data_IF_407974501800
#
_entry.id   IF_407974501800
#
_cell.length_a   1.000
_cell.length_b   1.000
_cell.length_c   1.000
_cell.angle_alpha   90.00
_cell.angle_beta   90.00
_cell.angle_gamma   90.00
#
_symmetry.space_group_name_H-M   'P 1'
#
loop_
_entity.id
_entity.type
_entity.pdbx_description
1 polymer ?
#
# COMPACT_ATOMS: atom_id res chain seq x y z
N UNK A 1 11.59 -0.76 -17.13
CA UNK A 1 12.00 0.17 -17.26
C UNK A 1 12.87 0.19 -16.18
N UNK A 2 14.21 0.07 -16.12
CA UNK A 2 15.17 -0.18 -15.54
C UNK A 2 15.52 1.32 -14.77
N UNK A 3 15.49 1.97 -13.90
CA UNK A 3 15.92 2.72 -13.04
C UNK A 3 17.52 2.98 -12.34
N UNK A 4 18.18 4.35 -12.32
CA UNK A 4 19.34 3.80 -11.32
C UNK A 4 19.18 3.02 -10.01
N UNK A 5 20.47 2.10 -10.12
CA UNK A 5 20.49 1.13 -8.89
C UNK A 5 19.29 0.64 -8.57
N UNK A 6 18.81 0.26 -9.63
CA UNK A 6 17.53 -0.60 -9.61
C UNK A 6 17.48 -2.15 -9.15
N UNK A 7 19.05 -2.56 -9.18
CA UNK A 7 19.44 -4.33 -8.67
C UNK A 7 19.65 -4.10 -7.15
N UNK A 8 20.11 -2.46 -6.26
CA UNK A 8 20.65 -2.35 -4.83
C UNK A 8 19.69 -2.56 -4.17
N UNK A 9 20.38 -3.41 -3.14
CA UNK A 9 19.26 -3.72 -2.22
C UNK A 9 18.68 -2.33 -1.96
N UNK A 10 18.84 -1.16 -1.64
CA UNK A 10 18.55 0.06 -1.34
C UNK A 10 18.70 1.58 -2.55
N UNK A 11 17.74 1.67 -2.63
CA UNK A 11 17.59 3.03 -3.98
C UNK A 11 16.42 3.61 -3.64
N UNK A 12 16.57 4.68 -3.98
CA UNK A 12 15.75 5.65 -4.27
C UNK A 12 14.88 6.30 -5.23
N UNK A 13 14.51 5.07 -6.07
CA UNK A 13 14.24 5.01 -7.27
C UNK A 13 12.59 4.32 -7.26
N UNK A 14 11.70 5.53 -7.64
CA UNK A 14 9.97 4.64 -7.63
C UNK A 14 9.21 5.15 -8.47
N UNK A 15 8.38 4.75 -8.51
CA UNK A 15 7.17 4.90 -9.68
C UNK A 15 6.33 5.85 -8.90
N UNK A 16 5.81 6.95 -9.39
CA UNK A 16 4.90 7.95 -8.81
C UNK A 16 3.50 7.72 -9.80
N UNK A 17 2.28 7.13 -9.18
CA UNK A 17 0.80 8.33 -9.52
C UNK A 17 0.32 9.00 -8.88
N UNK A 18 -0.37 10.04 -9.60
CA UNK A 18 -0.62 11.61 -9.04
C UNK A 18 -1.69 11.74 -9.75
N UNK A 19 -2.63 12.72 -9.50
CA UNK A 19 -4.39 13.10 -9.94
C UNK A 19 -4.87 11.26 -10.83
N UNK A 20 -5.47 10.46 -9.77
CA UNK A 20 -5.67 9.60 -10.11
C UNK A 20 -6.96 9.26 -8.91
N UNK A 21 -7.80 10.60 -8.43
CA UNK A 21 -8.94 10.05 -7.47
C UNK A 21 -9.91 9.51 -8.79
N UNK A 22 -9.67 9.38 -10.38
CA UNK A 22 -10.54 8.76 -11.38
C UNK A 22 -9.75 7.93 -12.22
N UNK A 23 -10.12 6.50 -12.04
CA UNK A 23 -8.64 6.02 -13.47
C UNK A 23 -9.55 5.66 -14.75
N UNK A 24 -8.91 6.84 -15.72
CA UNK A 24 -10.08 6.63 -16.98
C UNK A 24 -8.63 6.94 -18.29
N UNK A 25 -9.40 6.93 -19.25
CA UNK A 25 -8.17 7.46 -20.38
C UNK A 25 -8.79 8.96 -20.51
N UNK A 26 -8.13 10.18 -20.68
CA UNK A 26 -8.77 11.29 -21.22
C UNK A 26 -8.78 11.16 -22.39
N UNK A 27 -8.41 10.33 -23.42
CA UNK A 27 -8.40 10.50 -24.87
C UNK A 27 -9.62 10.32 -25.53
N UNK A 28 -10.42 10.95 -26.64
CA UNK A 28 -11.66 10.76 -27.05
C UNK A 28 -11.92 9.49 -27.75
N UNK A 29 -12.93 8.83 -27.78
CA UNK A 29 -13.40 7.72 -28.16
C UNK A 29 -12.50 6.06 -27.54
N UNK A 30 -11.43 6.84 -26.31
CA UNK A 30 -11.09 5.55 -25.65
C UNK A 30 -12.09 4.76 -24.94
N UNK A 31 -11.80 3.57 -24.96
CA UNK A 31 -12.81 2.61 -24.27
C UNK A 31 -12.50 3.04 -22.80
N UNK A 32 -14.17 2.68 -21.81
CA UNK A 32 -14.08 2.88 -20.55
C UNK A 32 -13.14 1.36 -20.00
N UNK A 33 -11.96 2.63 -19.20
CA UNK A 33 -10.98 1.61 -18.39
C UNK A 33 -12.12 0.70 -17.48
N UNK A 34 -11.87 -0.72 -17.53
CA UNK A 34 -12.88 -1.45 -16.72
C UNK A 34 -12.20 -1.89 -15.05
N UNK A 35 -10.64 -1.50 -15.22
CA UNK A 35 -9.71 -2.34 -13.86
C UNK A 35 -8.35 -1.59 -14.59
N UNK A 36 -7.60 -1.66 -13.52
CA UNK A 36 -6.21 -0.98 -13.42
C UNK A 36 -5.37 -2.13 -12.33
N UNK A 37 -4.33 -2.90 -12.78
CA UNK A 37 -3.24 -3.46 -11.97
C UNK A 37 -1.53 -2.34 -12.26
N UNK A 38 -0.97 -2.11 -10.97
CA UNK A 38 -0.24 -0.88 -11.20
C UNK A 38 1.09 -2.30 -10.63
N UNK A 39 1.95 -2.97 -11.23
CA UNK A 39 2.68 -3.68 -11.08
C UNK A 39 4.80 -2.90 -10.79
N UNK A 40 5.41 -2.70 -9.98
CA UNK A 40 6.43 -2.35 -10.24
C UNK A 40 7.67 -3.71 -9.04
N UNK A 41 8.94 -3.66 -9.11
CA UNK A 41 9.26 -3.96 -7.98
C UNK A 41 10.24 -3.07 -7.37
N UNK A 42 9.95 -2.48 -7.56
CA UNK A 42 10.48 -0.85 -6.75
C UNK A 42 9.66 -0.42 -6.14
N UNK A 43 10.05 0.86 -5.53
CA UNK A 43 8.58 1.17 -4.50
C UNK A 43 7.92 2.17 -5.57
N UNK A 44 6.71 2.44 -4.91
CA UNK A 44 5.68 3.01 -5.24
C UNK A 44 4.92 3.69 -4.57
N UNK A 45 5.07 5.06 -5.23
CA UNK A 45 4.32 6.14 -4.74
C UNK A 45 2.94 6.95 -5.39
N UNK A 46 2.04 6.71 -4.07
CA UNK A 46 0.27 7.37 -4.94
C UNK A 46 0.02 8.40 -4.23
N UNK A 47 0.20 9.93 -5.08
CA UNK A 47 0.09 11.00 -4.36
C UNK A 47 -1.61 11.81 -4.75
N UNK A 48 -2.49 11.77 -3.83
CA UNK A 48 -3.53 12.60 -3.40
C UNK A 48 -4.74 11.39 -3.40
N UNK A 49 -5.82 11.78 -3.80
CA UNK A 49 -6.73 10.49 -3.77
C UNK A 49 -6.22 9.43 -4.73
N UNK A 50 -7.10 8.08 -4.77
CA UNK A 50 -6.57 7.34 -5.88
C UNK A 50 -7.87 6.38 -6.23
N UNK A 51 -8.59 6.54 -6.90
CA UNK A 51 -9.81 5.49 -7.32
C UNK A 51 -11.11 5.84 -6.14
N UNK A 52 -11.15 7.23 -6.10
CA UNK A 52 -11.80 7.52 -5.11
C UNK A 52 -13.23 8.25 -5.92
N UNK A 53 -13.27 8.27 -6.96
CA UNK A 53 -14.33 8.85 -8.36
C UNK A 53 -14.96 7.77 -9.49
N UNK A 54 -15.58 7.11 -9.89
CA UNK A 54 -16.27 6.20 -10.47
C UNK A 54 -15.31 5.06 -10.56
N UNK A 55 -15.30 4.53 -9.09
CA UNK A 55 -14.63 3.12 -8.71
C UNK A 55 -14.48 2.31 -9.56
N UNK A 56 -13.27 1.67 -10.15
CA UNK A 56 -13.06 0.19 -10.90
C UNK A 56 -12.27 -0.78 -9.98
N UNK A 57 -12.16 -1.71 -9.82
CA UNK A 57 -11.62 -2.72 -9.61
C UNK A 57 -9.83 -2.46 -10.06
N UNK A 58 -9.32 -2.09 -8.80
CA UNK A 58 -7.55 -1.55 -8.87
C UNK A 58 -6.81 -2.56 -8.06
N UNK A 59 -5.52 -2.70 -8.47
CA UNK A 59 -4.45 -3.19 -7.38
C UNK A 59 -3.06 -2.58 -7.89
N UNK A 60 -2.52 -2.33 -6.39
CA UNK A 60 -1.21 -1.77 -6.57
C UNK A 60 -0.12 -2.55 -5.87
N UNK A 61 0.57 -3.29 -6.85
CA UNK A 61 1.38 -3.97 -6.48
C UNK A 61 3.29 -3.78 -6.47
N UNK A 62 3.66 -3.50 -5.45
CA UNK A 62 4.73 -3.18 -5.27
C UNK A 62 6.24 -3.28 -4.40
N UNK A 63 7.46 -3.03 -4.15
CA UNK A 63 8.34 -3.51 -3.00
C UNK A 63 7.73 -2.86 -1.64
N UNK A 64 7.87 -1.36 -1.83
CA UNK A 64 7.35 -0.80 -0.65
C UNK A 64 6.30 0.38 -1.49
N UNK A 65 5.12 0.64 -0.40
CA UNK A 65 4.10 1.60 -0.87
C UNK A 65 4.32 3.04 0.21
N UNK A 66 4.58 4.26 -0.94
CA UNK A 66 4.09 5.53 0.14
C UNK A 66 3.25 6.36 -0.23
N UNK A 67 2.33 6.36 0.79
CA UNK A 67 0.96 7.43 0.69
C UNK A 67 1.84 8.80 0.66
N UNK A 68 1.31 9.97 -0.43
CA UNK A 68 1.48 11.27 -0.34
C UNK A 68 0.22 12.26 -0.17
N UNK A 69 -0.28 12.71 0.23
CA UNK A 69 -1.70 13.49 0.73
C UNK A 69 -1.96 14.30 -0.28
N UNK A 70 -3.33 14.85 -0.32
CA UNK A 70 -3.40 15.85 -1.25
C UNK A 70 -2.57 17.41 -1.14
N UNK A 71 -2.31 17.51 -0.19
CA UNK A 71 -1.51 18.46 -0.11
C UNK A 71 0.39 18.53 -0.23
N UNK A 72 0.53 17.09 -0.44
CA UNK A 72 2.19 17.66 -0.46
C UNK A 72 2.68 18.53 -1.72
N UNK A 73 3.66 18.80 -1.16
CA UNK A 73 4.57 20.00 -2.44
C UNK A 73 5.61 18.95 -2.64
N UNK A 74 5.96 19.19 -3.96
CA UNK A 74 7.06 18.43 -4.29
C UNK A 74 8.48 18.97 -3.68
N UNK A 75 9.08 20.11 -3.33
CA UNK A 75 9.49 21.14 -2.56
C UNK A 75 10.07 19.91 -1.79
N UNK A 76 8.92 19.64 -0.78
CA UNK A 76 8.99 19.15 0.72
C UNK A 76 9.86 17.86 0.60
N UNK A 77 10.13 17.19 -0.87
CA UNK A 77 10.87 16.15 -0.47
C UNK A 77 12.28 16.27 -0.23
N UNK A 78 12.83 17.78 -0.02
CA UNK A 78 14.21 17.84 0.08
C UNK A 78 14.80 18.34 1.85
N UNK A 79 13.56 18.59 2.26
CA UNK A 79 13.27 18.86 3.94
C UNK A 79 13.11 17.35 4.57
N UNK A 80 14.25 17.54 5.49
CA UNK A 80 14.65 15.85 6.31
C UNK A 80 14.90 15.79 7.71
N UNK A 81 14.75 17.10 8.35
CA UNK A 81 15.03 17.52 9.37
C UNK A 81 13.85 18.54 10.40
N UNK A 82 13.04 19.06 9.58
CA UNK A 82 11.78 19.73 10.36
C UNK A 82 9.60 19.22 10.00
N UNK A 83 9.08 19.46 11.01
CA UNK A 83 7.70 19.16 10.53
C UNK A 83 7.25 20.22 10.05
N UNK A 84 7.38 20.76 8.52
CA UNK A 84 6.60 21.75 7.58
C UNK A 84 6.24 21.38 6.53
N UNK A 85 5.56 19.80 6.96
CA UNK A 85 5.46 19.29 5.15
C UNK A 85 3.72 18.59 5.66
N UNK A 86 2.85 19.97 5.65
CA UNK A 86 2.00 19.71 6.55
C UNK A 86 0.85 18.42 5.63
N UNK A 87 0.41 17.11 5.79
CA UNK A 87 -0.35 16.27 5.37
C UNK A 87 -1.66 16.64 5.48
N UNK A 88 -2.57 16.15 4.67
CA UNK A 88 -4.24 16.53 4.54
C UNK A 88 -5.44 15.37 4.42
N UNK A 89 -6.23 15.28 4.71
CA UNK A 89 -7.16 14.37 4.70
C UNK A 89 -7.16 13.65 3.11
N UNK A 90 -6.63 12.04 3.23
CA UNK A 90 -6.85 11.64 1.54
C UNK A 90 -7.19 9.93 1.44
N UNK A 91 -8.04 10.02 0.45
CA UNK A 91 -8.95 8.51 -0.15
C UNK A 91 -7.72 7.87 -0.72
N UNK A 92 -7.68 6.47 -0.50
CA UNK A 92 -7.08 5.61 -1.61
C UNK A 92 -8.11 4.47 -1.24
N UNK A 93 -8.40 3.86 -2.62
CA UNK A 93 -9.06 2.63 -2.87
C UNK A 93 -8.34 1.88 -4.00
N UNK A 94 -7.62 0.49 -3.18
CA UNK A 94 -7.24 -0.50 -4.07
C UNK A 94 -6.84 -1.99 -3.52
N UNK A 95 -6.85 -2.75 -4.18
CA UNK A 95 -6.42 -3.94 -3.39
C UNK A 95 -4.48 -3.43 -3.28
N UNK A 96 -4.07 -3.82 -2.33
CA UNK A 96 -2.76 -3.62 -2.35
C UNK A 96 -1.81 -4.98 -1.94
N UNK A 97 -0.67 -4.72 -2.98
CA UNK A 97 0.51 -5.94 -2.44
C UNK A 97 1.91 -5.27 -2.18
N UNK A 98 2.29 -5.18 -0.55
CA UNK A 98 3.25 -4.77 -0.58
C UNK A 98 4.55 -5.56 0.45
N UNK A 99 5.19 -5.85 0.02
CA UNK A 99 6.57 -5.86 1.20
C UNK A 99 6.55 -4.85 2.36
N UNK A 100 6.72 -5.40 4.23
CA UNK A 100 6.25 -4.90 5.08
C UNK A 100 7.24 -4.98 5.65
N UNK A 101 7.98 -4.80 6.77
CA UNK A 101 9.42 -4.83 7.47
C UNK A 101 8.43 -5.36 8.47
N UNK A 102 9.26 -6.64 8.95
CA UNK A 102 9.14 -7.76 10.14
C UNK A 102 9.00 -6.28 11.39
N UNK A 103 8.36 -6.71 12.17
CA UNK A 103 8.70 -6.51 13.69
C UNK A 103 9.82 -7.53 14.19
N UNK A 104 10.12 -7.12 15.42
CA UNK A 104 10.95 -8.33 16.38
C UNK A 104 11.78 -8.84 15.63
N UNK A 105 12.11 -8.95 14.33
CA UNK A 105 13.46 -9.47 13.40
C UNK A 105 13.27 -11.34 13.52
N UNK A 106 12.24 -11.67 14.41
CA UNK A 106 11.25 -12.91 14.24
C UNK A 106 9.65 -12.94 13.92
N UNK A 107 9.36 -14.45 13.38
CA UNK A 107 7.82 -14.52 13.58
C UNK A 107 7.22 -15.59 15.01
N UNK A 108 6.30 -14.80 15.17
CA UNK A 108 5.59 -15.13 16.40
C UNK A 108 5.60 -14.49 17.40
N UNK A 109 5.08 -15.01 18.56
CA UNK A 109 5.42 -14.78 19.86
C UNK A 109 7.09 -14.27 20.23
N UNK A 110 7.93 -14.60 19.35
CA UNK A 110 9.45 -13.88 19.74
C UNK A 110 9.44 -13.09 18.82
N UNK A 111 8.72 -12.30 18.24
CA UNK A 111 8.67 -10.82 17.44
C UNK A 111 7.47 -9.98 18.09
N UNK A 112 6.97 -10.37 18.67
CA UNK A 112 6.37 -9.61 19.35
C UNK A 112 7.18 -8.68 20.74
N UNK A 113 7.11 -7.44 20.68
CA UNK A 113 7.76 -6.23 22.17
C UNK A 113 9.29 -6.70 22.19
N UNK A 114 10.36 -6.25 21.11
CA UNK A 114 11.48 -6.91 20.97
C UNK A 114 11.99 -5.43 21.10
N UNK A 115 11.65 -4.21 21.63
CA UNK A 115 12.39 -3.15 22.22
C UNK A 115 12.24 -1.84 20.91
N UNK A 116 13.16 -0.85 21.54
CA UNK A 116 12.97 0.56 20.43
C UNK A 116 13.81 0.27 19.42
N UNK A 117 13.21 0.70 18.57
CA UNK A 117 13.17 0.88 16.41
C UNK A 117 13.15 -0.46 16.03
N UNK A 118 12.30 -1.40 16.70
CA UNK A 118 11.49 -3.26 15.96
C UNK A 118 10.18 -2.67 15.72
N UNK A 119 9.13 -1.96 15.89
CA UNK A 119 8.04 -1.47 15.41
C UNK A 119 7.87 -1.19 14.03
N UNK A 120 8.90 -1.62 12.94
CA UNK A 120 8.48 -1.50 11.40
C UNK A 120 7.04 -2.02 10.51
N UNK A 121 6.49 -3.13 11.28
CA UNK A 121 5.35 -4.34 10.80
C UNK A 121 4.32 -3.78 11.07
N UNK A 122 3.80 -4.89 10.93
CA UNK A 122 1.71 -5.19 10.92
C UNK A 122 1.40 -4.34 9.83
N UNK A 123 -0.14 -3.99 9.91
CA UNK A 123 -0.94 -3.59 8.88
C UNK A 123 -0.34 -1.79 9.44
N UNK A 124 -0.20 -1.64 10.51
CA UNK A 124 -0.12 0.02 10.39
C UNK A 124 0.97 0.82 10.17
N UNK A 125 1.93 -0.42 9.58
CA UNK A 125 3.15 0.25 8.80
C UNK A 125 3.13 -0.25 7.29
N UNK A 126 2.46 -0.97 6.67
CA UNK A 126 2.12 -1.42 5.49
C UNK A 126 2.42 0.23 4.46
N UNK A 127 2.25 1.05 4.83
CA UNK A 127 1.99 2.26 4.05
C UNK A 127 3.09 3.60 4.32
N UNK A 128 3.69 3.56 3.46
CA UNK A 128 5.00 4.28 4.43
C UNK A 128 4.26 6.21 4.11
N UNK A 129 4.97 6.88 4.56
CA UNK A 129 4.48 8.55 5.23
C UNK A 129 5.63 9.53 5.19
N UNK A 130 5.72 10.19 4.18
CA UNK A 130 6.70 11.40 4.39
C UNK A 130 6.52 12.98 4.82
N UNK A 131 5.26 12.89 5.16
CA UNK A 131 4.27 13.96 5.78
C UNK A 131 3.97 14.31 7.08
N UNK A 132 3.75 15.70 7.75
CA UNK A 132 3.25 15.55 9.08
C UNK A 132 1.84 16.12 8.94
N UNK A 133 1.17 15.00 9.96
CA UNK A 133 -0.32 14.90 10.47
C UNK A 133 -0.42 15.69 11.42
N UNK A 134 0.08 16.92 11.41
CA UNK A 134 -0.42 17.27 12.92
C UNK A 134 0.25 18.88 13.45
N UNK A 135 0.44 19.68 12.60
CA UNK A 135 0.59 21.20 12.79
C UNK A 135 -0.48 21.92 12.25
N UNK A 136 -0.60 22.95 13.31
CA UNK A 136 -1.86 23.95 13.24
C UNK A 136 -2.84 23.57 13.19
N UNK A 137 -3.41 22.28 13.16
CA UNK A 137 -4.74 22.13 13.54
C UNK A 137 -5.04 21.15 15.06
N UNK A 138 -5.93 21.45 15.84
CA UNK A 138 -6.44 20.90 16.73
C UNK A 138 -6.94 19.35 16.22
N UNK A 139 -6.91 18.62 15.14
CA UNK A 139 -7.47 17.45 14.89
C UNK A 139 -6.19 16.79 13.92
N UNK A 140 -5.96 15.56 14.08
CA UNK A 140 -5.44 14.60 13.49
C UNK A 140 -6.33 14.66 11.78
N UNK A 141 -5.92 14.75 11.01
CA UNK A 141 -6.65 14.83 9.38
C UNK A 141 -6.57 12.59 9.07
N UNK A 142 -7.99 12.38 8.28
CA UNK A 142 -8.32 11.29 8.21
C UNK A 142 -7.07 10.81 7.01
N UNK A 143 -6.13 9.65 7.02
CA UNK A 143 -6.04 9.03 5.68
C UNK A 143 -6.88 7.43 5.75
N UNK A 144 -7.84 7.71 5.02
CA UNK A 144 -8.28 6.40 4.37
C UNK A 144 -8.00 5.36 3.20
N UNK A 145 -7.99 4.46 4.02
CA UNK A 145 -7.49 3.24 2.90
C UNK A 145 -8.93 2.08 2.92
N UNK A 146 -8.98 1.99 1.52
CA UNK A 146 -10.32 1.01 1.03
C UNK A 146 -9.83 0.10 0.81
N UNK A 147 -9.31 -1.21 0.81
CA UNK A 147 -8.73 -2.47 0.10
C UNK A 147 -8.67 -3.75 0.76
N UNK A 148 -7.80 -4.81 0.35
CA UNK A 148 -7.23 -5.73 0.60
C UNK A 148 -5.49 -5.46 0.39
N UNK A 149 -5.10 -5.70 2.06
CA UNK A 149 -3.70 -5.78 1.91
C UNK A 149 -3.47 -7.05 2.25
N UNK A 150 -2.22 -7.40 1.06
CA UNK A 150 -1.06 -8.47 1.27
C UNK A 150 0.13 -8.48 1.15
N UNK A 151 0.76 -9.30 2.10
CA UNK A 151 2.45 -8.53 2.17
C UNK A 151 2.88 -10.43 2.02
N UNK A 152 3.92 -10.45 1.04
CA UNK A 152 4.67 -11.66 1.54
C UNK A 152 5.78 -11.92 1.59
N UNK A 153 6.39 -10.84 2.49
CA UNK A 153 7.82 -10.40 3.14
C UNK A 153 8.17 -9.27 3.36
N UNK A 154 9.31 -8.80 3.24
CA UNK A 154 10.00 -7.92 3.83
C UNK A 154 10.85 -6.89 2.40
N UNK A 155 10.41 -5.72 2.27
CA UNK A 155 10.64 -5.14 1.45
C UNK A 155 12.37 -5.35 1.10
N UNK A 156 13.12 -5.53 -0.34
CA UNK A 156 13.95 -5.55 -0.93
C UNK A 156 14.82 -4.33 -1.14
N UNK A 157 14.29 -3.18 -1.42
CA UNK A 157 14.67 -1.86 -1.92
C UNK A 157 14.91 -1.10 -0.86
N UNK A 158 14.03 -1.17 0.29
CA UNK A 158 13.60 -0.14 1.16
C UNK A 158 13.80 -0.61 2.41
N UNK A 159 15.25 -0.55 2.68
CA UNK A 159 15.47 -1.46 4.02
C UNK A 159 16.45 -0.04 4.89
N UNK A 160 16.11 1.33 5.27
CA UNK A 160 16.09 1.84 6.19
C UNK A 160 15.52 1.48 7.62
N UNK A 161 16.66 2.08 8.82
CA UNK A 161 16.00 2.01 10.31
C UNK A 161 15.11 2.25 10.37
N UNK A 162 13.73 2.62 11.15
CA UNK A 162 12.91 3.20 12.35
C UNK A 162 13.46 4.12 12.55
N UNK A 163 13.04 5.54 11.99
CA UNK A 163 13.43 7.19 12.71
C UNK A 163 14.62 7.85 12.15
N UNK A 164 14.98 8.79 12.49
CA UNK A 164 14.41 9.34 13.31
C UNK A 164 13.02 10.13 12.87
N UNK A 165 12.31 10.39 13.68
CA UNK A 165 11.16 10.66 13.00
C UNK A 165 10.78 12.21 12.58
N UNK A 166 12.16 13.40 12.08
CA UNK A 166 12.41 14.22 12.38
C UNK A 166 11.45 15.09 11.43
N UNK A 167 10.06 14.59 10.00
CA UNK A 167 9.53 15.02 9.18
C UNK A 167 8.35 14.42 9.21
N UNK A 168 7.61 13.73 10.25
CA UNK A 168 6.93 12.10 9.85
C UNK A 168 6.22 12.65 11.41
N UNK A 169 4.80 12.56 10.89
CA UNK A 169 3.74 11.90 12.47
C UNK A 169 2.76 11.39 11.60
N UNK A 170 2.09 10.26 11.82
CA UNK A 170 1.58 9.42 11.75
C UNK A 170 -0.40 10.10 11.51
N UNK A 171 -0.84 10.22 10.36
CA UNK A 171 -2.13 10.47 10.66
C UNK A 171 -3.33 9.45 10.93
N UNK A 172 -4.48 9.95 11.01
CA UNK A 172 -5.60 9.30 11.42
C UNK A 172 -5.12 7.89 10.70
N UNK A 173 -5.57 6.89 10.80
CA UNK A 173 -5.45 5.87 9.87
C UNK A 173 -7.06 5.00 10.07
N UNK A 174 -7.69 5.36 8.93
CA UNK A 174 -9.49 5.35 8.74
C UNK A 174 -8.95 3.50 7.84
N UNK A 175 -8.83 2.40 7.98
CA UNK A 175 -8.31 1.33 7.16
C UNK A 175 -9.63 0.51 7.61
N UNK A 176 -10.44 -0.12 6.34
CA UNK A 176 -11.30 -1.01 6.18
C UNK A 176 -10.76 -2.06 5.05
N UNK A 177 -11.43 -3.16 4.93
CA UNK A 177 -11.21 -3.97 3.57
C UNK A 177 -12.53 -3.71 2.84
N UNK A 178 -12.52 -3.42 1.18
CA UNK A 178 -13.15 -3.81 0.28
C UNK A 178 -13.89 -4.30 0.24
N UNK A 179 -15.28 -4.50 0.62
CA UNK A 179 -16.42 -5.85 0.46
C UNK A 179 -16.55 -6.12 -0.72
N UNK A 180 -16.84 -5.31 -1.73
CA UNK A 180 -16.42 -5.46 -2.82
C UNK A 180 -15.66 -6.58 -3.75
N UNK A 181 -14.43 -6.89 -3.03
CA UNK A 181 -13.74 -7.91 -3.18
C UNK A 181 -14.18 -9.51 -2.91
N UNK A 182 -15.49 -9.51 -2.14
CA UNK A 182 -16.11 -10.72 -2.37
C UNK A 182 -16.64 -10.92 -3.42
N UNK A 183 -16.87 -10.04 -4.13
CA UNK A 183 -17.42 -10.62 -5.85
C UNK A 183 -16.09 -10.84 -6.47
N UNK A 184 -15.50 -12.09 -7.50
CA UNK A 184 -14.68 -12.35 -8.19
C UNK A 184 -14.51 -11.33 -9.27
N UNK A 185 -16.12 -10.65 -9.76
CA UNK A 185 -16.57 -10.06 -11.49
C UNK A 185 -15.54 -8.42 -10.63
N UNK A 186 -15.41 -8.16 -9.59
CA UNK A 186 -15.31 -7.08 -8.47
C UNK A 186 -13.16 -6.74 -8.10
N UNK A 187 -12.80 -8.35 -8.35
CA UNK A 187 -11.46 -8.54 -8.45
C UNK A 187 -10.64 -7.43 -9.40
N UNK A 188 -9.40 -6.67 -8.66
CA UNK A 188 -8.63 -6.13 -9.80
C UNK A 188 -8.03 -7.21 -10.58
N UNK A 189 -7.71 -6.92 -12.34
CA UNK A 189 -7.25 -7.73 -13.01
C UNK A 189 -5.79 -8.27 -12.59
N UNK A 190 -5.54 -9.48 -12.70
CA UNK A 190 -4.36 -10.02 -12.35
C UNK A 190 -4.70 -10.97 -10.78
N UNK A 191 -5.43 -11.17 -10.08
CA UNK A 191 -5.93 -10.95 -8.83
C UNK A 191 -5.31 -12.37 -8.71
N UNK A 192 -4.30 -13.24 -7.88
CA UNK A 192 -4.10 -14.40 -8.07
C UNK A 192 -5.69 -14.82 -7.36
N UNK A 193 -5.40 -16.01 -7.90
CA UNK A 193 -6.41 -16.88 -7.85
C UNK A 193 -5.89 -18.71 -7.38
N UNK A 194 -6.26 -19.04 -6.30
CA UNK A 194 -5.62 -20.20 -5.63
C UNK A 194 -7.13 -21.09 -6.49
N UNK A 195 -6.57 -22.37 -6.39
CA UNK A 195 -7.25 -23.52 -6.90
C UNK A 195 -6.50 -24.73 -6.08
N UNK A 196 -7.66 -25.29 -5.12
CA UNK A 196 -7.36 -26.44 -4.87
C UNK A 196 -8.59 -27.45 -5.27
N UNK A 197 -7.70 -28.86 -5.32
CA UNK A 197 -8.41 -30.00 -5.41
C UNK A 197 -8.88 -30.71 -3.92
N UNK A 198 -9.62 -31.10 -3.56
CA UNK A 198 -10.06 -31.92 -2.43
C UNK A 198 -10.71 -33.07 -3.39
N UNK A 199 -9.54 -34.03 -3.01
CA UNK A 199 -10.00 -35.70 -3.21
C UNK A 199 -11.00 -35.81 -2.41
N UNK A 200 -12.24 -36.77 -2.55
CA UNK A 200 -13.10 -36.80 -2.05
C UNK A 200 -13.04 -38.42 -2.18
N UNK A 201 -13.21 -39.64 -1.09
CA UNK A 201 -13.11 -41.08 -1.39
C UNK A 201 -14.40 -41.17 -0.81
N UNK A 202 -15.49 -42.34 -2.46
CA UNK A 202 -16.46 -42.67 -1.53
C UNK A 202 -16.79 -44.28 -1.93
N UNK A 203 -16.41 -44.51 -0.80
CA UNK A 203 -16.63 -46.49 0.17
C UNK A 203 -17.99 -46.84 -0.13
N UNK A 204 -18.27 -47.83 -0.82
CA UNK A 204 -19.67 -48.38 -0.75
C UNK A 204 -19.25 -49.88 -0.65
N UNK A 205 -20.35 -50.15 1.23
CA UNK A 205 -20.04 -51.44 1.93
C UNK A 205 -21.30 -52.17 1.14
N UNK A 206 -21.10 -53.47 1.01
CA UNK A 206 -21.92 -54.27 0.23
C UNK A 206 -22.42 -55.28 1.26
N UNK A 207 -23.54 -55.55 1.98
CA UNK A 207 -24.09 -56.46 3.46
C UNK A 207 -23.97 -57.61 2.34
N UNK A 208 -23.99 -59.03 2.62
CA UNK A 208 -23.64 -60.20 2.59
C UNK A 208 -25.32 -60.96 2.91
#
# INVERSE_FOLDING_TARGET
VDGPLSGSNHNNYAIRIRNASRLQSNLAGAPAVRGLTLVTDQSLVVWGNYNTSGWIPSALMADTLYLLSNSWVDSDSYITDRYDRDGSATSVYAAVLSGIARTGGANGAAGQDHGEDTNGGGAINVFRFNEWFRVGSSSIPDFTYVGSIVSLGAPRHSQSSWGPFTYYSAPNRVWSFDERFNDADQLPPMTPAFIYLRQELFTRSYEL
#
